data_IF_859016777691
#
_entry.id   IF_859016777691
#
_cell.length_a   1.000
_cell.length_b   1.000
_cell.length_c   1.000
_cell.angle_alpha   90.00
_cell.angle_beta   90.00
_cell.angle_gamma   90.00
#
_symmetry.space_group_name_H-M   'P 1'
#
loop_
_entity.id
_entity.type
_entity.pdbx_description
1 polymer ?
#
# COMPACT_ATOMS: atom_id res chain seq x y z
N UNK A 1 31.02 10.24 -2.68
CA UNK A 1 29.71 9.87 -3.24
C UNK A 1 28.93 9.78 -1.37
N UNK A 2 28.32 10.72 -1.20
CA UNK A 2 27.77 11.28 0.08
C UNK A 2 26.71 12.65 0.32
N UNK A 3 25.49 11.71 -0.74
CA UNK A 3 24.32 12.98 -0.53
C UNK A 3 23.17 12.09 0.05
N UNK A 4 23.30 10.75 0.12
CA UNK A 4 22.64 9.37 -0.09
C UNK A 4 22.07 10.07 1.80
N UNK A 5 22.77 10.73 2.49
CA UNK A 5 22.56 10.65 4.22
C UNK A 5 21.37 11.60 5.02
N UNK A 6 21.60 12.85 4.11
CA UNK A 6 20.53 14.01 4.27
C UNK A 6 19.15 13.91 4.09
N UNK A 7 18.92 13.03 3.18
CA UNK A 7 17.53 12.49 2.43
C UNK A 7 17.11 11.61 3.67
N UNK A 8 17.77 11.06 4.36
CA UNK A 8 17.42 9.80 5.39
C UNK A 8 16.91 10.48 6.50
N UNK A 9 17.26 10.94 6.94
CA UNK A 9 16.84 12.47 8.14
C UNK A 9 15.31 13.01 8.06
N UNK A 10 15.38 13.40 6.75
CA UNK A 10 14.42 14.63 6.48
C UNK A 10 12.96 13.06 6.04
N UNK A 11 13.12 12.29 5.19
CA UNK A 11 12.22 11.39 4.93
C UNK A 11 12.21 10.76 6.62
N UNK A 12 13.09 9.96 7.31
CA UNK A 12 12.62 9.76 8.60
C UNK A 12 11.56 10.59 9.69
N UNK A 13 11.83 12.22 9.37
CA UNK A 13 11.01 13.25 10.43
C UNK A 13 9.84 13.38 9.29
N UNK A 14 9.69 13.19 8.32
CA UNK A 14 8.56 13.21 7.36
C UNK A 14 7.57 11.79 7.62
N UNK A 15 8.13 10.51 7.11
CA UNK A 15 7.96 9.12 7.67
C UNK A 15 7.31 9.44 9.27
N UNK A 16 7.90 9.79 10.10
CA UNK A 16 7.19 9.93 11.74
C UNK A 16 6.00 11.00 11.50
N UNK A 17 5.71 11.98 11.22
CA UNK A 17 4.92 12.88 11.21
C UNK A 17 3.70 12.23 10.27
N UNK A 18 4.04 11.47 8.99
CA UNK A 18 3.55 11.24 8.48
C UNK A 18 3.45 9.36 8.46
N UNK A 19 3.11 8.87 9.31
CA UNK A 19 3.45 7.45 9.69
C UNK A 19 2.25 6.55 8.82
N UNK A 20 1.10 6.69 9.11
CA UNK A 20 -0.19 6.53 8.27
C UNK A 20 0.11 5.80 6.79
N UNK A 21 0.54 7.33 6.48
CA UNK A 21 0.68 7.41 4.92
C UNK A 21 1.54 6.92 4.40
N UNK A 22 2.71 6.81 4.96
CA UNK A 22 4.27 5.98 4.60
C UNK A 22 3.84 4.39 4.69
N UNK A 23 2.82 4.16 5.78
CA UNK A 23 2.36 2.73 5.81
C UNK A 23 1.78 2.21 4.66
N UNK A 24 0.57 3.41 4.21
CA UNK A 24 0.06 2.72 3.48
C UNK A 24 0.61 2.93 1.80
N UNK A 25 1.49 3.78 1.62
CA UNK A 25 2.41 3.33 0.33
C UNK A 25 3.22 2.34 0.14
N UNK A 26 4.12 1.78 1.58
CA UNK A 26 4.56 0.75 1.57
C UNK A 26 3.46 -0.64 1.14
N UNK A 27 2.02 -0.72 1.78
CA UNK A 27 1.82 -1.88 2.07
C UNK A 27 0.79 -2.04 0.28
N UNK A 28 0.57 -0.79 -0.15
CA UNK A 28 0.08 -0.99 -1.66
C UNK A 28 1.33 -1.21 -2.48
N UNK A 29 2.47 -0.94 -2.16
CA UNK A 29 3.54 -1.28 -3.07
C UNK A 29 3.72 -2.90 -3.29
N UNK A 30 4.34 -3.26 -1.64
CA UNK A 30 4.05 -4.74 -1.26
C UNK A 30 2.99 -5.41 -2.17
N UNK A 31 0.98 -5.04 -2.23
CA UNK A 31 0.48 -5.88 -2.44
C UNK A 31 0.16 -5.80 -4.01
N UNK A 32 1.03 -4.72 -4.70
CA UNK A 32 1.25 -4.75 -6.12
C UNK A 32 2.19 -5.74 -6.35
N UNK A 33 3.28 -6.22 -6.33
CA UNK A 33 4.52 -6.91 -6.48
C UNK A 33 4.18 -8.20 -5.59
N UNK A 34 3.16 -8.70 -4.78
CA UNK A 34 2.80 -9.56 -4.47
C UNK A 34 2.00 -10.54 -5.69
N UNK A 35 0.36 -9.65 -5.92
CA UNK A 35 -0.29 -9.75 -7.01
C UNK A 35 0.38 -9.65 -8.79
N UNK A 36 1.39 -9.81 -8.64
CA UNK A 36 2.06 -9.83 -10.02
C UNK A 36 3.40 -10.98 -10.14
N UNK A 37 3.74 -11.24 -9.04
CA UNK A 37 4.71 -12.02 -9.11
C UNK A 37 4.67 -13.00 -8.26
N UNK A 38 3.84 -13.27 -7.17
CA UNK A 38 4.23 -14.25 -6.21
C UNK A 38 2.44 -14.61 -5.87
N UNK A 39 1.76 -14.28 -6.02
CA UNK A 39 0.38 -14.56 -5.88
C UNK A 39 0.06 -15.83 -6.65
N UNK A 40 -0.55 -16.91 -6.28
CA UNK A 40 -1.38 -18.13 -7.22
C UNK A 40 -2.72 -17.34 -7.77
N UNK A 41 -3.58 -18.43 -8.45
CA UNK A 41 -4.81 -18.29 -9.10
C UNK A 41 -5.95 -18.50 -7.78
N UNK A 42 -5.97 -19.16 -6.65
CA UNK A 42 -6.58 -18.69 -5.52
C UNK A 42 -6.56 -18.10 -5.23
N UNK A 43 -5.25 -17.46 -4.66
CA UNK A 43 -5.04 -15.52 -4.23
C UNK A 43 -5.57 -14.71 -4.61
N UNK A 44 -5.58 -14.69 -6.35
CA UNK A 44 -6.13 -13.54 -7.48
C UNK A 44 -7.80 -13.57 -6.90
N UNK A 45 -8.47 -14.77 -7.15
CA UNK A 45 -9.73 -15.53 -6.84
C UNK A 45 -10.03 -14.37 -5.50
N UNK A 46 -9.67 -14.51 -4.44
CA UNK A 46 -10.03 -14.10 -3.24
C UNK A 46 -9.74 -12.75 -3.23
N UNK A 47 -8.66 -11.65 -3.48
CA UNK A 47 -8.10 -10.99 -3.50
C UNK A 47 -9.18 -9.65 -4.86
N UNK A 48 -9.82 -10.81 -5.41
CA UNK A 48 -11.00 -10.35 -6.12
C UNK A 48 -12.39 -9.75 -5.04
N UNK A 49 -12.39 -10.84 -4.56
CA UNK A 49 -13.93 -10.83 -4.29
C UNK A 49 -13.59 -9.65 -2.95
N UNK A 50 -12.54 -9.76 -1.90
CA UNK A 50 -12.29 -8.53 -1.39
C UNK A 50 -12.35 -7.49 -1.85
N UNK A 51 -11.63 -7.39 -2.92
CA UNK A 51 -11.69 -5.79 -3.72
C UNK A 51 -13.04 -5.31 -4.03
N UNK A 52 -14.05 -6.31 -4.37
CA UNK A 52 -15.44 -5.97 -4.59
C UNK A 52 -16.26 -5.54 -3.61
N UNK A 53 -16.28 -5.89 -2.28
CA UNK A 53 -16.92 -5.91 -0.87
C UNK A 53 -16.54 -4.70 -0.82
N UNK A 54 -15.10 -4.35 -0.56
CA UNK A 54 -14.67 -2.86 -0.56
C UNK A 54 -14.78 -1.91 -1.15
N UNK A 55 -15.00 -2.09 -2.45
CA UNK A 55 -15.50 -0.84 -3.60
C UNK A 55 -16.95 -0.85 -3.27
N UNK A 56 -17.93 -1.72 -2.87
CA UNK A 56 -19.68 -1.81 -2.41
C UNK A 56 -19.28 -0.68 -1.06
N UNK A 57 -18.60 -1.56 -0.41
CA UNK A 57 -18.32 -0.26 0.96
C UNK A 57 -18.48 0.81 0.69
N UNK A 58 -17.53 1.37 -0.01
CA UNK A 58 -17.19 2.75 -0.46
C UNK A 58 -18.42 3.82 -1.16
N UNK A 59 -18.47 2.61 -1.94
CA UNK A 59 -20.22 3.33 -2.98
C UNK A 59 -21.62 3.75 -1.96
N UNK A 60 -21.62 2.43 -1.24
CA UNK A 60 -22.65 2.76 -0.09
C UNK A 60 -22.26 4.12 1.16
N UNK A 61 -21.05 4.30 1.44
CA UNK A 61 -20.66 5.24 2.34
C UNK A 61 -21.02 6.88 1.16
N UNK A 62 -21.39 6.49 0.03
CA UNK A 62 -20.78 7.91 -0.48
C UNK A 62 -22.43 8.07 -1.24
N UNK A 63 -23.01 7.57 -0.40
CA UNK A 63 -24.91 7.84 -0.49
C UNK A 63 -25.37 8.72 0.51
#
# INVERSE_FOLDING_TARGET
MEENSKQTEANKKWQEKNREHARYLRNRSTTRSFLRKQATLEDIEEMENLILERKKSLLLDSE
#
